data_IF_608943594730
#
_entry.id   IF_608943594730
#
_cell.length_a   1.000
_cell.length_b   1.000
_cell.length_c   1.000
_cell.angle_alpha   90.00
_cell.angle_beta   90.00
_cell.angle_gamma   90.00
#
_symmetry.space_group_name_H-M   'P 1'
#
loop_
_entity.id
_entity.type
_entity.pdbx_description
1 polymer ?
#
# COMPACT_ATOMS: atom_id res chain seq x y z
N UNK A 1 -16.70 13.30 -19.94
CA UNK A 1 -16.66 13.47 -18.66
C UNK A 1 -15.20 13.43 -18.45
N UNK A 2 -14.56 14.80 -17.54
CA UNK A 2 -13.05 14.44 -17.53
C UNK A 2 -13.33 12.73 -16.48
N UNK A 3 -12.17 12.29 -16.59
CA UNK A 3 -11.93 11.27 -16.26
C UNK A 3 -11.36 11.50 -14.66
N UNK A 4 -12.13 10.07 -13.96
CA UNK A 4 -11.25 10.31 -12.42
C UNK A 4 -9.48 10.74 -12.37
N UNK A 5 -9.53 11.45 -11.64
CA UNK A 5 -7.93 11.67 -11.22
C UNK A 5 -7.33 9.74 -10.84
N UNK A 6 -6.35 9.82 -11.18
CA UNK A 6 -5.60 8.51 -10.32
C UNK A 6 -4.69 8.94 -9.49
N UNK A 7 -4.75 8.37 -8.43
CA UNK A 7 -3.82 8.98 -7.28
C UNK A 7 -3.19 7.30 -6.73
N UNK A 8 -1.91 7.05 -6.99
CA UNK A 8 -1.12 6.16 -6.97
C UNK A 8 -0.28 6.29 -5.54
N UNK A 9 -0.74 5.42 -4.24
CA UNK A 9 0.10 5.54 -2.90
C UNK A 9 1.21 4.55 -2.89
N UNK A 10 1.97 4.71 -2.84
CA UNK A 10 3.29 3.40 -3.12
C UNK A 10 3.63 3.24 -1.57
N UNK A 11 2.91 2.03 -0.65
CA UNK A 11 3.63 2.00 0.44
C UNK A 11 4.80 1.37 0.37
N UNK A 12 5.79 1.61 0.83
CA UNK A 12 7.02 1.15 1.09
C UNK A 12 8.09 1.54 2.57
N UNK A 13 9.04 0.72 2.64
CA UNK A 13 9.74 1.02 3.86
C UNK A 13 11.15 1.46 3.45
N UNK A 14 11.64 2.83 3.43
CA UNK A 14 12.36 2.78 3.27
C UNK A 14 13.53 2.61 4.64
N UNK A 15 12.73 2.59 5.97
CA UNK A 15 12.54 2.17 6.98
C UNK A 15 12.56 1.03 7.82
N UNK A 16 12.99 0.40 8.76
CA UNK A 16 12.69 -1.26 9.48
C UNK A 16 11.05 -1.23 10.17
N UNK A 17 10.51 0.01 9.72
CA UNK A 17 8.90 0.03 10.35
C UNK A 17 7.98 1.36 8.83
N UNK A 18 6.83 0.23 8.63
CA UNK A 18 5.84 1.03 7.50
C UNK A 18 5.80 2.65 7.67
N UNK A 19 5.85 3.51 7.00
CA UNK A 19 5.50 4.90 7.09
C UNK A 19 4.15 5.19 7.54
N UNK A 20 3.82 5.25 9.36
CA UNK A 20 2.59 5.53 9.33
C UNK A 20 1.67 6.97 9.04
N UNK A 21 2.77 8.04 8.39
CA UNK A 21 2.21 8.97 7.60
C UNK A 21 1.59 8.52 6.34
N UNK A 22 1.97 7.43 5.61
CA UNK A 22 1.43 7.30 4.61
C UNK A 22 0.31 7.03 4.89
N UNK A 23 -0.17 5.45 6.04
CA UNK A 23 -1.55 5.22 5.85
C UNK A 23 -2.60 6.85 6.44
N UNK A 24 -2.00 7.46 7.12
CA UNK A 24 -2.86 8.56 7.14
C UNK A 24 -3.15 9.90 5.87
N UNK A 25 -2.01 9.45 5.11
CA UNK A 25 -2.29 10.46 4.25
C UNK A 25 -3.28 8.94 2.89
N UNK A 26 -3.26 7.78 3.35
CA UNK A 26 -4.07 7.37 1.90
C UNK A 26 -5.28 7.23 2.39
N UNK A 27 -6.18 7.11 3.68
CA UNK A 27 -7.31 7.73 4.66
C UNK A 27 -7.65 8.68 4.10
N UNK A 28 -7.16 9.86 4.21
CA UNK A 28 -7.64 11.14 3.76
C UNK A 28 -7.90 10.91 2.10
N UNK A 29 -7.20 10.50 1.51
CA UNK A 29 -7.30 10.27 0.14
C UNK A 29 -8.60 9.40 -0.80
N UNK A 30 -8.69 8.27 0.56
CA UNK A 30 -10.09 7.53 0.51
C UNK A 30 -11.10 8.07 0.92
N UNK A 31 -10.96 8.98 2.19
CA UNK A 31 -12.11 9.05 2.17
C UNK A 31 -12.76 10.41 1.49
N UNK A 32 -11.87 10.95 0.94
CA UNK A 32 -11.89 12.72 0.12
C UNK A 32 -12.59 11.92 -1.42
N UNK A 33 -12.39 10.82 -1.54
CA UNK A 33 -12.04 10.01 -2.89
C UNK A 33 -13.63 10.20 -4.07
N UNK A 34 -14.83 10.54 -3.18
CA UNK A 34 -15.94 11.22 -4.21
C UNK A 34 -16.22 12.82 -3.86
N UNK A 35 -15.39 13.65 -3.12
CA UNK A 35 -15.32 15.08 -3.07
C UNK A 35 -14.66 15.49 -4.61
N UNK A 36 -13.13 14.72 -3.93
CA UNK A 36 -12.00 15.12 -5.30
C UNK A 36 -12.22 14.39 -6.81
N UNK A 37 -13.33 13.47 -6.76
CA UNK A 37 -13.05 12.95 -8.07
C UNK A 37 -11.92 12.18 -8.42
N UNK A 38 -11.37 11.90 -7.14
CA UNK A 38 -10.05 10.92 -7.01
C UNK A 38 -10.53 9.40 -7.37
N UNK A 39 -9.57 8.33 -7.84
CA UNK A 39 -8.87 7.15 -7.68
C UNK A 39 -8.40 6.53 -7.16
N UNK A 40 -7.83 6.80 -5.48
CA UNK A 40 -6.78 6.29 -4.70
C UNK A 40 -6.66 4.55 -4.83
N UNK A 41 -5.11 4.51 -5.71
CA UNK A 41 -4.70 3.24 -5.69
C UNK A 41 -3.51 2.63 -4.72
N UNK A 42 -4.01 1.86 -3.45
CA UNK A 42 -2.66 1.46 -2.92
C UNK A 42 -1.55 0.75 -4.01
N UNK A 43 -0.35 0.68 -3.81
CA UNK A 43 0.63 -0.18 -4.50
C UNK A 43 1.91 -0.69 -3.70
N UNK A 44 1.77 -1.52 -3.38
CA UNK A 44 3.06 -2.48 -2.96
C UNK A 44 4.16 -2.11 -3.44
N UNK A 45 5.27 -2.12 -2.49
CA UNK A 45 6.35 -1.91 -3.10
C UNK A 45 7.36 -2.29 -1.94
N UNK A 46 8.77 -2.39 -2.75
CA UNK A 46 9.75 -2.64 -2.20
C UNK A 46 10.84 -1.74 -2.56
N UNK A 47 11.83 -1.09 -1.33
CA UNK A 47 12.53 0.04 -2.11
C UNK A 47 13.83 -0.53 -2.61
N UNK A 48 14.42 -0.47 -3.16
CA UNK A 48 15.66 -1.12 -3.94
C UNK A 48 16.58 -1.59 -2.49
N UNK A 49 16.66 -0.78 -1.45
CA UNK A 49 17.67 -1.01 -0.55
C UNK A 49 17.03 -2.47 0.69
N UNK A 50 15.79 -2.78 0.42
CA UNK A 50 15.05 -3.86 1.23
C UNK A 50 15.50 -5.08 0.21
N UNK A 51 15.53 -5.03 -1.38
CA UNK A 51 15.68 -6.27 -2.03
C UNK A 51 16.54 -6.69 -2.26
N UNK A 52 17.95 -6.39 -1.04
CA UNK A 52 19.36 -7.02 -1.18
C UNK A 52 19.01 -7.85 0.41
N UNK A 53 17.88 -6.94 1.80
CA UNK A 53 17.72 -7.30 2.97
C UNK A 53 16.89 -8.49 2.92
N UNK A 54 16.71 -9.58 2.28
CA UNK A 54 15.74 -10.55 2.42
C UNK A 54 15.49 -11.28 3.98
N UNK A 55 15.67 -10.22 5.24
CA UNK A 55 16.30 -11.37 6.26
C UNK A 55 15.03 -10.42 7.41
N UNK A 56 14.78 -9.74 7.11
CA UNK A 56 13.81 -8.36 8.31
C UNK A 56 12.30 -9.54 7.82
N UNK A 57 11.50 -10.09 8.56
CA UNK A 57 10.00 -10.98 8.50
C UNK A 57 9.47 -10.42 8.50
N UNK A 58 9.08 -8.49 8.46
CA UNK A 58 7.75 -8.21 8.26
C UNK A 58 7.42 -7.98 6.97
N UNK A 59 8.43 -8.01 6.07
CA UNK A 59 8.26 -7.41 4.51
C UNK A 59 8.13 -8.53 3.58
N UNK A 60 8.40 -10.06 4.17
CA UNK A 60 8.47 -11.02 3.64
C UNK A 60 6.81 -11.47 3.22
N UNK A 61 5.78 -11.53 4.09
CA UNK A 61 4.08 -11.60 4.48
C UNK A 61 3.70 -10.64 4.26
N UNK A 62 3.70 -9.15 4.32
CA UNK A 62 2.72 -8.51 4.39
C UNK A 62 2.45 -7.78 2.93
N UNK A 63 3.64 -7.66 2.50
CA UNK A 63 3.80 -6.45 1.00
C UNK A 63 3.09 -7.71 -0.05
N UNK A 64 3.72 -8.91 -0.36
CA UNK A 64 3.58 -10.03 -0.92
C UNK A 64 1.50 -10.18 -0.39
N UNK A 65 1.55 -10.17 0.77
CA UNK A 65 0.02 -10.61 0.74
C UNK A 65 -0.95 -9.73 0.34
N UNK A 66 -0.44 -8.17 0.53
CA UNK A 66 -1.58 -6.89 0.04
C UNK A 66 -1.29 -7.31 -1.75
N UNK A 67 -0.45 -7.41 -2.38
CA UNK A 67 -0.20 -8.17 -3.38
C UNK A 67 -1.26 -9.13 -4.05
N UNK A 68 -1.59 -9.86 -3.06
CA UNK A 68 -2.49 -11.14 -3.39
C UNK A 68 -3.67 -10.36 -3.19
N UNK A 69 -4.02 -9.79 -1.86
CA UNK A 69 -5.52 -8.94 -2.32
C UNK A 69 -5.55 -8.34 -3.09
N UNK A 70 -4.68 -7.38 -3.58
CA UNK A 70 -5.22 -6.39 -5.45
C UNK A 70 -5.29 -7.07 -6.17
N UNK A 71 -4.69 -8.56 -6.52
CA UNK A 71 -4.81 -9.05 -7.61
C UNK A 71 -6.36 -10.16 -7.33
N UNK A 72 -6.93 -10.29 -6.42
CA UNK A 72 -7.97 -11.31 -5.89
C UNK A 72 -9.43 -10.75 -5.56
N UNK A 73 -9.37 -9.66 -4.28
CA UNK A 73 -9.55 -9.23 -3.20
C UNK A 73 -9.35 -7.78 -3.08
N UNK A 74 -9.33 -6.57 -4.43
CA UNK A 74 -9.42 -5.43 -4.27
C UNK A 74 -9.97 -4.41 -3.17
N UNK A 75 -11.70 -5.49 -3.39
CA UNK A 75 -12.65 -4.68 -2.39
C UNK A 75 -11.93 -4.94 -0.84
N UNK A 76 -11.38 -5.36 -0.36
CA UNK A 76 -10.99 -5.60 1.27
C UNK A 76 -9.62 -4.79 1.05
N UNK A 77 -8.96 -4.45 0.58
CA UNK A 77 -7.63 -3.99 0.65
C UNK A 77 -7.63 -2.91 1.27
N UNK A 78 -8.76 -2.05 1.63
CA UNK A 78 -8.45 -0.94 1.95
C UNK A 78 -8.47 -1.36 4.07
N UNK A 79 -10.12 -2.31 4.04
CA UNK A 79 -9.91 -2.60 5.46
C UNK A 79 -8.88 -3.44 6.03
N UNK A 80 -7.83 -4.24 5.12
CA UNK A 80 -7.27 -5.50 5.84
C UNK A 80 -5.77 -4.59 5.72
N UNK A 81 -5.43 -3.68 4.79
CA UNK A 81 -4.46 -2.46 5.05
C UNK A 81 -4.18 -1.47 6.17
N UNK A 82 -5.64 -1.31 6.47
CA UNK A 82 -5.68 -0.70 7.68
C UNK A 82 -5.14 -1.44 9.08
N UNK A 83 -6.19 -2.19 8.75
CA UNK A 83 -5.82 -3.55 10.52
C UNK A 83 -4.59 -3.42 10.35
N UNK A 84 -3.78 -4.49 9.24
CA UNK A 84 -1.95 -4.47 9.40
C UNK A 84 -1.54 -3.61 10.05
N UNK A 85 -1.79 -2.18 9.43
CA UNK A 85 -0.96 -1.27 10.15
C UNK A 85 -1.88 -0.46 11.74
N UNK A 86 -2.81 -0.58 12.20
CA UNK A 86 -3.27 -0.38 13.20
C UNK A 86 -2.17 -1.76 14.30
N UNK A 87 -2.23 -2.69 13.61
CA UNK A 87 -1.71 -3.99 14.94
C UNK A 87 -0.14 -3.21 14.91
N UNK A 88 0.72 -2.96 14.18
CA UNK A 88 2.00 -2.38 14.05
C UNK A 88 2.49 -1.06 14.77
N UNK A 89 1.46 -0.17 14.64
CA UNK A 89 1.44 1.19 14.79
C UNK A 89 0.71 1.67 16.30
N UNK A 90 -0.31 1.31 16.27
CA UNK A 90 -1.32 1.63 17.62
C UNK A 90 -0.84 0.60 18.69
N UNK A 91 -1.09 -0.75 18.28
CA UNK A 91 -1.43 -2.23 19.18
C UNK A 91 -0.29 -2.79 19.48
N UNK A 92 1.13 -1.91 18.91
CA UNK A 92 2.16 -2.95 19.06
C UNK A 92 2.46 -4.52 18.90
N UNK A 93 1.01 -5.18 18.20
CA UNK A 93 1.21 -6.35 18.03
C UNK A 93 1.56 -6.81 16.73
N UNK A 94 2.72 -7.98 17.58
CA UNK A 94 3.42 -8.42 15.75
C UNK A 94 2.73 -8.62 14.34
N UNK A 95 3.16 -8.53 13.52
CA UNK A 95 2.58 -8.71 12.02
C UNK A 95 3.87 -9.36 11.27
N UNK A 96 4.78 -10.31 12.18
CA UNK A 96 5.61 -10.66 11.66
C UNK A 96 5.42 -12.04 11.07
N UNK A 97 4.46 -12.89 12.38
CA UNK A 97 4.13 -14.28 11.75
C UNK A 97 3.05 -14.53 11.53
N UNK A 98 2.87 -15.30 10.30
CA UNK A 98 1.46 -16.05 9.82
C UNK A 98 0.67 -16.00 10.16
N UNK A 99 0.62 -16.22 11.73
CA UNK A 99 -0.94 -16.23 12.52
C UNK A 99 -1.19 -14.70 12.97
N UNK A 100 0.09 -13.95 12.90
CA UNK A 100 -0.67 -12.84 13.96
C UNK A 100 -1.19 -11.81 12.00
N UNK A 101 -0.78 -12.17 10.94
CA UNK A 101 -1.63 -11.55 10.18
C UNK A 101 -2.94 -12.28 9.77
N UNK A 102 -3.35 -13.77 9.98
CA UNK A 102 -4.64 -14.33 10.03
C UNK A 102 -5.54 -13.32 10.89
N UNK A 103 -4.84 -13.38 12.38
CA UNK A 103 -5.76 -12.85 13.51
C UNK A 103 -6.18 -11.15 12.91
N UNK A 104 -4.73 -10.42 12.60
CA UNK A 104 -5.28 -9.37 12.06
C UNK A 104 -6.58 -9.05 11.15
N UNK A 105 -6.44 -9.61 10.52
CA UNK A 105 -7.31 -9.87 8.41
C UNK A 105 -8.81 -10.36 9.25
N UNK A 106 -8.73 -11.32 10.62
CA UNK A 106 -10.50 -11.63 10.76
C UNK A 106 -11.05 -10.78 11.13
N UNK A 107 -9.91 -9.75 12.35
CA UNK A 107 -10.83 -8.37 12.70
C UNK A 107 -10.94 -7.59 11.28
N UNK A 108 -10.36 -7.86 9.98
CA UNK A 108 -10.88 -7.11 9.07
C UNK A 108 -11.92 -7.58 8.51
N UNK A 109 -12.37 -8.53 8.28
CA UNK A 109 -13.96 -9.31 8.29
C UNK A 109 -13.68 -10.09 6.92
N UNK A 110 -12.50 -10.99 6.80
CA UNK A 110 -12.21 -11.53 6.06
C UNK A 110 -12.16 -12.96 6.41
N UNK A 111 -12.70 -14.03 5.98
CA UNK A 111 -12.73 -15.32 6.43
C UNK A 111 -11.42 -15.87 6.87
N UNK A 112 -11.01 -16.88 8.06
CA UNK A 112 -9.57 -17.31 8.23
C UNK A 112 -8.92 -18.11 7.06
N UNK A 113 -10.21 -18.85 6.54
CA UNK A 113 -10.14 -20.00 5.08
C UNK A 113 -9.57 -18.82 4.06
N UNK A 114 -10.22 -18.12 3.15
CA UNK A 114 -9.62 -17.26 2.47
C UNK A 114 -8.45 -16.55 2.99
N UNK A 115 -8.21 -16.40 3.83
CA UNK A 115 -6.67 -15.14 4.46
C UNK A 115 -5.57 -16.15 4.17
N UNK A 116 -5.85 -17.79 4.69
CA UNK A 116 -4.63 -18.58 4.58
C UNK A 116 -4.94 -19.04 3.04
N UNK A 117 -5.71 -19.04 2.35
CA UNK A 117 -5.82 -19.46 1.22
C UNK A 117 -4.93 -18.30 0.08
N UNK A 118 -4.92 -16.97 0.73
CA UNK A 118 -3.85 -16.17 0.29
C UNK A 118 -2.84 -16.15 0.33
N UNK A 119 -2.52 -16.29 1.45
CA UNK A 119 -1.08 -16.48 2.34
C UNK A 119 -0.15 -17.73 1.89
N UNK A 120 -0.78 -18.45 1.24
CA UNK A 120 -0.19 -19.76 0.42
C UNK A 120 -0.12 -19.07 -0.59
N UNK A 121 -0.37 -18.03 -1.37
CA UNK A 121 -0.26 -17.78 -2.73
C UNK A 121 0.96 -16.56 -2.32
N UNK A 122 0.92 -16.30 -1.55
CA UNK A 122 2.38 -14.80 -1.34
C UNK A 122 4.02 -15.61 -2.34
N UNK A 123 3.94 -16.83 -2.43
CA UNK A 123 4.99 -17.50 -2.95
C UNK A 123 5.09 -17.91 -4.14
N UNK A 124 3.71 -17.63 -4.93
CA UNK A 124 3.46 -17.36 -6.34
C UNK A 124 4.68 -16.57 -7.08
N UNK A 125 5.31 -16.75 -8.30
CA UNK A 125 5.78 -16.08 -9.21
C UNK A 125 5.14 -14.80 -9.68
N UNK A 126 3.58 -14.95 -9.98
CA UNK A 126 2.36 -14.08 -10.21
C UNK A 126 2.72 -13.21 -9.33
N UNK A 127 2.91 -13.14 -8.04
CA UNK A 127 3.36 -11.94 -6.83
C UNK A 127 4.26 -11.37 -6.87
N UNK A 128 5.16 -12.43 -7.10
CA UNK A 128 6.64 -11.84 -6.99
C UNK A 128 6.85 -10.82 -8.30
N UNK A 129 6.69 -10.87 -9.72
CA UNK A 129 6.51 -10.52 -10.61
C UNK A 129 5.55 -8.87 -10.37
N UNK A 130 4.75 -9.27 -9.72
CA UNK A 130 3.61 -8.20 -10.20
C UNK A 130 4.17 -7.23 -8.82
N UNK A 131 4.77 -7.27 -7.78
CA UNK A 131 5.92 -6.41 -6.84
C UNK A 131 7.32 -6.20 -7.47
N UNK A 132 7.29 -6.96 -7.96
CA UNK A 132 9.12 -6.52 -9.02
C UNK A 132 8.28 -5.26 -10.13
N UNK A 133 7.16 -5.91 -10.63
CA UNK A 133 6.56 -4.29 -11.42
C UNK A 133 6.27 -3.21 -10.64
N UNK A 134 5.54 -3.14 -9.71
CA UNK A 134 5.57 -2.08 -9.03
C UNK A 134 6.15 -1.01 -8.43
N UNK A 135 7.39 -2.23 -7.97
CA UNK A 135 8.74 -1.63 -7.16
C UNK A 135 9.43 -0.93 -9.11
N UNK A 136 9.04 -1.13 -9.77
CA UNK A 136 10.25 -0.66 -11.08
C UNK A 136 9.02 0.50 -11.46
N UNK A 137 7.91 0.10 -11.43
CA UNK A 137 7.21 1.71 -12.11
C UNK A 137 7.13 2.67 -10.72
N UNK A 138 7.47 2.58 -9.44
CA UNK A 138 7.57 3.65 -8.61
C UNK A 138 9.03 4.15 -7.94
N UNK A 139 10.47 3.48 -9.10
CA UNK A 139 11.30 3.40 -9.39
C UNK A 139 11.28 4.84 -10.82
N UNK A 140 10.85 4.25 -11.68
CA UNK A 140 10.58 5.27 -12.79
C UNK A 140 10.02 6.69 -12.89
N UNK A 141 8.92 6.79 -11.82
CA UNK A 141 8.78 8.18 -11.11
C UNK A 141 9.68 8.86 -10.01
N UNK A 142 10.85 8.28 -10.32
CA UNK A 142 11.76 9.25 -9.51
C UNK A 142 12.05 8.60 -7.77
N UNK A 143 10.98 7.92 -7.28
CA UNK A 143 11.27 6.84 -5.94
C UNK A 143 12.46 6.65 -5.34
N UNK A 144 13.16 7.54 -4.96
CA UNK A 144 14.41 7.04 -4.33
C UNK A 144 13.90 6.77 -2.84
N UNK A 145 13.18 6.96 -2.03
CA UNK A 145 12.69 6.87 -1.12
C UNK A 145 11.14 6.75 -0.86
N UNK A 146 10.57 5.36 0.14
CA UNK A 146 9.31 5.30 0.44
C UNK A 146 8.55 5.98 1.51
N UNK A 147 7.42 6.20 1.71
CA UNK A 147 6.37 6.26 0.67
C UNK A 147 6.83 7.51 -0.70
N UNK A 148 5.71 6.71 -1.77
CA UNK A 148 5.98 7.85 -3.12
C UNK A 148 4.24 8.02 -3.56
N UNK A 149 3.48 9.27 -3.11
CA UNK A 149 2.43 9.05 -4.08
C UNK A 149 2.37 9.99 -5.64
N UNK A 150 2.09 9.33 -6.31
CA UNK A 150 2.03 10.03 -7.88
C UNK A 150 0.56 9.90 -8.05
N UNK A 151 0.08 11.32 -8.14
CA UNK A 151 -1.26 12.06 -8.92
C UNK A 151 -1.08 12.22 -10.84
N UNK A 152 -2.22 11.21 -11.45
CA UNK A 152 -1.98 11.35 -12.94
C UNK A 152 -3.05 12.45 -12.79
N UNK A 153 -3.13 13.63 -12.97
CA UNK A 153 -4.19 14.40 -12.79
C UNK A 153 -4.02 15.32 -14.56
N UNK A 154 -5.03 15.06 -14.92
CA UNK A 154 -5.59 15.46 -16.28
C UNK A 154 -4.73 15.07 -17.50
N UNK A 155 -4.08 13.57 -17.12
CA UNK A 155 -2.73 13.06 -18.22
C UNK A 155 -1.71 13.74 -17.86
N UNK A 156 -1.25 14.04 -16.75
CA UNK A 156 0.14 14.65 -16.51
C UNK A 156 0.28 14.49 -15.17
N UNK A 157 1.43 13.31 -14.90
CA UNK A 157 1.89 12.38 -13.97
C UNK A 157 2.64 13.57 -13.03
N UNK A 158 2.48 13.84 -11.84
CA UNK A 158 3.10 14.54 -10.59
C UNK A 158 2.88 13.62 -9.88
N UNK A 159 4.32 13.47 -9.42
CA UNK A 159 5.20 12.78 -8.01
C UNK A 159 5.32 13.95 -6.97
N UNK A 160 4.92 12.76 -5.99
CA UNK A 160 5.62 13.92 -4.61
C UNK A 160 6.27 12.38 -3.97
N UNK A 161 7.29 12.87 -3.64
CA UNK A 161 7.88 11.93 -2.65
C UNK A 161 7.50 12.15 -1.01
N UNK A 162 7.40 11.54 0.07
CA UNK A 162 6.18 11.31 1.12
C UNK A 162 5.55 11.43 1.36
N UNK A 163 4.51 11.25 2.29
CA UNK A 163 3.28 11.50 2.85
C UNK A 163 2.72 12.55 2.33
N UNK A 164 1.38 12.48 1.53
CA UNK A 164 0.39 13.55 1.31
C UNK A 164 0.25 14.24 2.65
N UNK A 165 0.86 15.60 2.88
CA UNK A 165 1.02 16.25 3.96
C UNK A 165 -0.12 17.53 3.32
N UNK A 166 -0.71 18.32 4.64
CA UNK A 166 -2.58 18.91 4.76
C UNK A 166 -1.77 20.15 3.84
N UNK A 167 -0.42 20.53 3.62
CA UNK A 167 -0.18 21.42 2.96
C UNK A 167 -0.16 21.42 1.41
N UNK A 168 0.24 19.85 0.99
CA UNK A 168 0.20 19.48 -0.47
C UNK A 168 -1.38 19.05 -1.12
N UNK A 169 -1.95 18.52 0.21
CA UNK A 169 -3.54 18.25 0.02
C UNK A 169 -4.44 19.82 -0.89
N UNK A 170 -4.11 20.98 -0.86
CA UNK A 170 -4.29 22.39 -1.29
C UNK A 170 -4.27 22.17 -2.68
N UNK A 171 -3.23 21.39 -3.66
CA UNK A 171 -3.05 20.99 -4.64
C UNK A 171 -4.13 20.22 -5.18
N UNK A 172 -4.95 19.16 -4.33
CA UNK A 172 -5.73 18.52 -4.86
C UNK A 172 -7.23 19.32 -5.09
N UNK A 173 -7.62 20.17 -4.12
CA UNK A 173 -8.39 20.97 -3.76
C UNK A 173 -8.98 22.02 -5.16
N UNK A 174 -8.00 22.36 -6.06
CA UNK A 174 -8.04 22.87 -6.90
C UNK A 174 -8.25 22.14 -8.69
N UNK A 175 -8.80 20.79 -8.30
CA UNK A 175 -9.41 19.93 -9.41
C UNK A 175 -10.67 19.89 -9.38
#
# INVERSE_FOLDING_TARGET
MPGKGTVCCTPGASYRVPCPLLLAGFRVLYSYRNVWNINPQLRPSLTAAITEDRNAPLWVWAMPFLTTLILEHPEVLDKVSRELWMHVWSWDEDILEPRSILAAIEKAGMSTEQAQTLLEKISTPKVENKLKETTAAASKYGAFELPVTVAHLFGQPTCWLGPVGSGRLHKLLWI
#
